data_IF_253584384291
#
_entry.id   IF_253584384291
#
_cell.length_a   1.000
_cell.length_b   1.000
_cell.length_c   1.000
_cell.angle_alpha   90.00
_cell.angle_beta   90.00
_cell.angle_gamma   90.00
#
_symmetry.space_group_name_H-M   'P 1'
#
loop_
_entity.id
_entity.type
_entity.pdbx_description
1 polymer ?
#
# COMPACT_ATOMS: atom_id res chain seq x y z
N UNK A 1 13.77 17.58 16.53
CA UNK A 1 12.50 18.33 16.27
C UNK A 1 11.43 17.73 17.16
N UNK A 2 10.68 18.75 17.86
CA UNK A 2 10.03 18.06 19.31
C UNK A 2 8.51 17.90 18.84
N UNK A 3 7.88 16.86 18.57
CA UNK A 3 6.96 16.73 18.36
C UNK A 3 5.33 16.56 18.86
N UNK A 4 4.17 16.95 18.76
CA UNK A 4 2.89 17.14 19.98
C UNK A 4 2.62 16.31 20.27
N UNK A 5 3.18 15.16 20.38
CA UNK A 5 2.77 14.22 21.77
C UNK A 5 3.85 13.59 22.83
N UNK A 6 5.26 14.18 22.64
CA UNK A 6 6.34 13.49 23.25
C UNK A 6 6.33 12.45 23.34
N UNK A 7 5.97 11.58 22.57
CA UNK A 7 6.48 10.00 22.80
C UNK A 7 7.09 9.59 21.45
N UNK A 8 7.70 8.61 21.76
CA UNK A 8 8.63 8.14 20.23
C UNK A 8 7.87 7.97 18.78
N UNK A 9 7.87 8.64 17.96
CA UNK A 9 7.04 8.43 16.61
C UNK A 9 7.59 7.18 16.08
N UNK A 10 7.32 5.59 15.99
CA UNK A 10 7.48 4.53 15.09
C UNK A 10 7.01 4.84 13.73
N UNK A 11 7.67 5.19 12.66
CA UNK A 11 7.34 5.11 11.39
C UNK A 11 6.93 3.62 10.86
N UNK A 12 6.12 3.40 10.35
CA UNK A 12 5.21 2.11 9.79
C UNK A 12 4.98 2.56 8.55
N UNK A 13 5.61 1.77 7.35
CA UNK A 13 5.30 1.71 6.01
C UNK A 13 3.54 1.44 5.77
N UNK A 14 3.06 2.64 4.58
CA UNK A 14 1.61 2.13 5.11
C UNK A 14 1.22 0.78 3.92
N UNK A 15 0.08 0.50 4.32
CA UNK A 15 -0.30 -1.18 3.98
C UNK A 15 -0.99 -0.50 2.54
N UNK A 16 -1.21 0.70 2.12
CA UNK A 16 -2.55 0.68 1.04
C UNK A 16 -1.06 0.47 -0.32
N UNK A 17 0.35 1.36 -0.16
CA UNK A 17 1.08 1.77 -1.05
C UNK A 17 1.96 0.39 -1.30
N UNK A 18 1.71 -1.03 0.03
CA UNK A 18 2.14 -2.24 -0.03
C UNK A 18 1.18 -3.10 -1.12
N UNK A 19 -0.27 -3.14 -1.07
CA UNK A 19 -0.82 -3.85 -1.44
C UNK A 19 -1.34 -3.26 -2.85
N UNK A 20 -1.11 -2.13 -3.24
CA UNK A 20 -1.15 -1.76 -4.56
C UNK A 20 0.18 -2.62 -5.13
N UNK A 21 1.43 -2.49 -4.78
CA UNK A 21 2.57 -3.30 -5.55
C UNK A 21 2.50 -4.51 -5.71
N UNK A 22 1.83 -5.48 -4.30
CA UNK A 22 0.93 -6.79 -4.36
C UNK A 22 0.29 -6.97 -5.69
N UNK A 23 -0.64 -6.62 -5.89
CA UNK A 23 -1.11 -6.73 -6.84
C UNK A 23 -0.37 -6.52 -8.06
N UNK A 24 0.12 -5.71 -8.39
CA UNK A 24 0.70 -5.63 -9.43
C UNK A 24 1.40 -6.80 -10.08
N UNK A 25 1.70 -7.18 -9.01
CA UNK A 25 2.90 -9.03 -9.00
C UNK A 25 1.82 -9.65 -9.22
N UNK A 26 0.42 -9.67 -8.53
CA UNK A 26 -0.55 -10.72 -8.75
C UNK A 26 -1.12 -10.94 -10.40
N UNK A 27 -1.52 -9.39 -10.90
CA UNK A 27 -1.80 -9.29 -12.33
C UNK A 27 -0.95 -9.77 -13.82
N UNK A 28 0.63 -9.40 -13.21
CA UNK A 28 1.50 -9.66 -13.86
C UNK A 28 1.73 -11.41 -13.67
N UNK A 29 1.84 -12.11 -12.85
CA UNK A 29 1.73 -13.40 -12.49
C UNK A 29 0.19 -14.29 -13.10
N UNK A 30 -0.98 -13.50 -12.98
CA UNK A 30 -2.19 -14.30 -13.53
C UNK A 30 -1.52 -14.40 -14.94
N UNK A 31 -1.51 -13.09 -15.77
CA UNK A 31 -0.90 -13.34 -17.55
C UNK A 31 -0.18 -13.89 -17.58
N UNK A 32 0.86 -14.54 -17.07
CA UNK A 32 1.98 -15.58 -17.38
C UNK A 32 1.80 -16.58 -16.54
N UNK A 33 0.61 -17.29 -15.81
CA UNK A 33 -0.18 -18.65 -15.85
C UNK A 33 -1.14 -18.79 -16.98
N UNK A 34 -1.69 -18.07 -17.79
CA UNK A 34 -2.54 -17.76 -18.48
C UNK A 34 -1.90 -18.38 -19.97
N UNK A 35 -0.32 -18.44 -19.78
CA UNK A 35 0.09 -18.61 -21.29
C UNK A 35 1.02 -19.72 -20.69
N UNK A 36 0.95 -20.88 -19.29
CA UNK A 36 1.70 -21.85 -18.83
C UNK A 36 0.69 -22.77 -19.21
N UNK A 37 0.79 -24.37 -18.78
CA UNK A 37 0.65 -25.35 -18.49
C UNK A 37 0.39 -25.61 -16.52
N UNK A 38 -0.71 -25.94 -16.49
CA UNK A 38 -0.88 -25.70 -15.12
C UNK A 38 -0.30 -26.56 -14.17
N UNK A 39 0.34 -27.52 -14.64
CA UNK A 39 1.64 -28.52 -14.47
C UNK A 39 2.49 -27.96 -13.70
N UNK A 40 3.45 -27.09 -14.67
CA UNK A 40 4.57 -25.63 -14.70
C UNK A 40 4.28 -24.80 -13.36
N UNK A 41 3.07 -24.30 -13.20
CA UNK A 41 2.85 -23.14 -12.44
C UNK A 41 1.99 -23.30 -10.74
N UNK A 42 1.65 -24.43 -10.64
CA UNK A 42 0.60 -24.31 -9.82
C UNK A 42 1.92 -24.13 -8.11
N UNK A 43 2.39 -25.26 -8.29
CA UNK A 43 3.17 -24.32 -6.92
C UNK A 43 3.48 -22.95 -6.86
N UNK A 44 3.84 -22.14 -7.41
CA UNK A 44 3.90 -20.72 -7.68
C UNK A 44 2.66 -19.51 -7.92
N UNK A 45 1.33 -20.50 -7.88
CA UNK A 45 0.33 -19.82 -8.15
C UNK A 45 -0.11 -19.97 -6.61
N UNK A 46 0.19 -20.88 -5.81
CA UNK A 46 0.03 -20.45 -4.34
C UNK A 46 0.76 -19.54 -3.74
N UNK A 47 2.00 -19.35 -3.95
CA UNK A 47 3.08 -18.52 -3.51
C UNK A 47 2.30 -16.90 -4.11
N UNK A 48 2.21 -16.92 -5.04
CA UNK A 48 1.30 -15.80 -5.47
C UNK A 48 0.10 -15.06 -4.50
N UNK A 49 -0.74 -16.17 -4.47
CA UNK A 49 -2.11 -15.86 -4.11
C UNK A 49 -2.37 -15.80 -2.25
N UNK A 50 -0.89 -16.60 -1.97
CA UNK A 50 -0.65 -16.27 -0.12
C UNK A 50 0.62 -14.78 0.29
N UNK A 51 1.32 -14.47 -0.80
CA UNK A 51 2.20 -13.65 -0.67
C UNK A 51 1.28 -12.25 -0.02
N UNK A 52 0.31 -11.77 -0.19
CA UNK A 52 -0.56 -10.59 0.98
C UNK A 52 -0.77 -11.21 2.01
N UNK A 53 -1.39 -12.10 2.70
CA UNK A 53 -0.85 -12.99 3.83
C UNK A 53 -0.23 -12.90 4.51
N UNK A 54 0.70 -13.18 3.53
CA UNK A 54 2.07 -13.06 4.47
C UNK A 54 2.61 -12.02 5.04
N UNK A 55 2.57 -11.01 4.04
CA UNK A 55 3.33 -9.51 4.54
C UNK A 55 2.06 -9.12 5.51
N UNK A 56 0.93 -9.20 5.05
CA UNK A 56 -0.43 -8.67 6.01
C UNK A 56 -0.52 -9.09 7.59
N UNK A 57 0.51 -10.51 7.57
CA UNK A 57 0.53 -10.78 9.43
C UNK A 57 2.19 -10.54 9.71
N UNK A 58 2.42 -10.18 9.17
CA UNK A 58 4.40 -9.60 9.41
C UNK A 58 5.14 -11.15 9.35
N UNK A 59 4.66 -11.86 8.23
CA UNK A 59 5.71 -13.08 7.76
C UNK A 59 6.53 -12.43 7.05
N UNK A 60 7.53 -12.00 7.52
CA UNK A 60 8.19 -10.78 6.27
C UNK A 60 9.63 -11.87 5.61
N UNK A 61 10.29 -12.42 6.71
CA UNK A 61 10.94 -13.51 6.56
C UNK A 61 10.28 -14.18 5.01
N UNK A 62 9.53 -15.21 5.31
CA UNK A 62 8.36 -16.07 4.11
C UNK A 62 7.95 -15.06 3.22
N UNK A 63 7.94 -13.95 3.34
CA UNK A 63 7.05 -13.28 1.92
C UNK A 63 8.68 -13.06 1.24
N UNK A 64 9.59 -12.66 1.79
CA UNK A 64 11.04 -12.52 1.07
C UNK A 64 11.01 -13.72 0.25
N UNK A 65 11.62 -14.94 1.22
CA UNK A 65 11.41 -16.37 0.63
C UNK A 65 10.37 -16.54 -0.81
N UNK A 66 9.31 -16.18 -0.68
CA UNK A 66 8.32 -16.23 -1.59
C UNK A 66 8.52 -15.33 -2.62
N UNK A 67 8.79 -14.47 -2.61
CA UNK A 67 9.11 -13.17 -3.68
C UNK A 67 10.73 -13.37 -4.68
N UNK A 68 11.32 -14.18 -3.73
CA UNK A 68 12.54 -14.77 -4.04
C UNK A 68 12.44 -15.73 -4.92
N UNK A 69 11.62 -16.73 -4.97
CA UNK A 69 10.93 -17.77 -5.53
C UNK A 69 10.39 -17.55 -6.78
N UNK A 70 9.14 -16.43 -6.81
CA UNK A 70 8.74 -16.06 -7.59
C UNK A 70 9.29 -15.48 -8.52
N UNK A 71 10.28 -14.58 -8.51
CA UNK A 71 11.45 -13.89 -9.38
C UNK A 71 12.39 -14.67 -10.16
N UNK A 72 12.72 -15.96 -9.42
CA UNK A 72 13.34 -17.20 -10.02
C UNK A 72 12.83 -17.85 -11.18
N UNK A 73 11.32 -18.13 -10.72
CA UNK A 73 10.16 -18.67 -11.30
C UNK A 73 10.07 -17.66 -12.62
N UNK A 74 10.34 -16.60 -12.18
CA UNK A 74 9.66 -15.54 -13.73
C UNK A 74 11.11 -15.75 -14.81
N UNK A 75 12.30 -15.84 -14.39
CA UNK A 75 13.29 -15.61 -14.71
C UNK A 75 13.86 -16.63 -15.72
N UNK A 76 13.72 -18.16 -15.07
CA UNK A 76 13.45 -19.45 -15.68
C UNK A 76 12.70 -19.59 -16.64
N UNK A 77 11.30 -19.18 -17.02
CA UNK A 77 10.32 -19.22 -17.67
C UNK A 77 10.87 -18.30 -19.17
N UNK A 78 11.82 -17.02 -18.49
CA UNK A 78 12.06 -16.03 -19.25
C UNK A 78 12.93 -16.35 -20.47
N UNK A 79 13.83 -17.03 -19.31
CA UNK A 79 15.20 -17.96 -20.57
C UNK A 79 14.78 -19.40 -21.27
N UNK A 80 13.57 -19.97 -20.95
CA UNK A 80 13.28 -21.12 -21.86
C UNK A 80 12.11 -20.46 -23.06
N UNK A 81 11.81 -19.18 -23.08
CA UNK A 81 10.63 -19.07 -23.82
C UNK A 81 11.06 -17.56 -24.48
N UNK A 82 10.47 -17.74 -25.74
CA UNK A 82 10.64 -16.34 -26.70
C UNK A 82 8.81 -15.87 -27.06
N UNK A 83 9.03 -14.73 -27.21
CA UNK A 83 7.19 -13.98 -27.84
C UNK A 83 6.40 -13.64 -26.82
N UNK A 84 5.12 -13.62 -26.57
CA UNK A 84 4.45 -13.43 -25.71
C UNK A 84 4.93 -13.93 -24.07
N UNK A 85 5.33 -14.77 -24.31
CA UNK A 85 5.25 -15.82 -22.82
C UNK A 85 6.65 -14.77 -22.15
N UNK A 86 7.34 -14.83 -23.09
CA UNK A 86 8.88 -14.40 -22.38
C UNK A 86 8.26 -12.82 -22.32
N UNK A 87 7.59 -11.80 -22.89
CA UNK A 87 7.25 -11.05 -22.32
C UNK A 87 6.23 -10.53 -20.88
N UNK A 88 5.43 -11.44 -20.54
CA UNK A 88 4.65 -11.94 -19.63
C UNK A 88 5.38 -12.00 -18.51
N UNK A 89 6.58 -13.34 -18.48
CA UNK A 89 8.04 -13.31 -17.39
C UNK A 89 8.86 -12.58 -17.43
N UNK A 90 9.17 -11.70 -18.22
CA UNK A 90 9.52 -9.89 -18.01
C UNK A 90 8.76 -9.33 -17.41
N UNK A 91 7.53 -9.04 -17.25
CA UNK A 91 6.84 -8.41 -16.80
C UNK A 91 6.62 -8.83 -15.30
N UNK A 92 6.63 -9.98 -15.15
CA UNK A 92 6.64 -10.49 -13.49
C UNK A 92 7.53 -10.42 -13.08
N UNK A 93 8.83 -10.78 -13.55
CA UNK A 93 10.02 -10.42 -12.82
C UNK A 93 10.46 -9.24 -12.25
N UNK A 94 10.05 -8.22 -13.50
CA UNK A 94 10.23 -6.69 -13.40
C UNK A 94 9.37 -6.48 -11.98
N UNK A 95 8.15 -6.70 -11.93
CA UNK A 95 6.94 -6.01 -10.57
C UNK A 95 7.37 -6.46 -9.25
N UNK A 96 7.86 -8.17 -9.11
CA UNK A 96 8.64 -8.62 -8.61
C UNK A 96 9.86 -8.15 -8.01
N UNK A 97 11.11 -7.61 -8.68
CA UNK A 97 12.00 -7.04 -8.26
C UNK A 97 11.29 -5.45 -7.48
N UNK A 98 10.68 -5.10 -7.95
CA UNK A 98 10.24 -3.26 -7.79
C UNK A 98 9.22 -4.09 -6.18
N UNK A 99 8.60 -4.69 -5.95
CA UNK A 99 8.28 -5.03 -5.05
C UNK A 99 9.43 -5.22 -3.81
N UNK A 100 10.43 -6.50 -3.94
CA UNK A 100 11.39 -6.93 -3.09
C UNK A 100 12.15 -5.57 -2.43
N UNK A 101 12.31 -4.52 -3.75
CA UNK A 101 13.39 -3.62 -3.44
C UNK A 101 12.14 -2.90 -2.63
N UNK A 102 11.12 -2.42 -2.91
CA UNK A 102 10.33 -1.23 -1.40
C UNK A 102 10.39 -1.85 -0.38
N UNK A 103 10.31 -3.44 -0.41
CA UNK A 103 9.63 -3.96 0.98
C UNK A 103 11.05 -3.83 1.53
N UNK A 104 12.36 -4.19 1.09
CA UNK A 104 13.84 -4.49 1.77
C UNK A 104 14.40 -2.78 2.10
N UNK A 105 13.88 -1.31 1.53
CA UNK A 105 13.96 -0.39 1.63
C UNK A 105 13.48 0.19 2.74
N UNK A 106 12.06 -0.72 3.40
CA UNK A 106 11.14 -0.38 4.02
C UNK A 106 11.63 -1.19 5.38
N UNK A 107 11.98 -2.35 5.40
CA UNK A 107 12.41 -3.21 6.09
C UNK A 107 11.75 -2.92 7.64
N UNK A 108 12.67 -2.06 8.17
CA UNK A 108 12.42 -1.79 9.49
C UNK A 108 11.15 -1.20 9.91
N UNK A 109 10.00 -1.02 8.58
CA UNK A 109 8.48 0.28 9.01
C UNK A 109 8.06 -0.95 8.61
N UNK A 110 8.12 -2.44 8.51
CA UNK A 110 6.84 -3.75 7.83
C UNK A 110 7.10 -4.03 9.56
N UNK A 111 5.13 -4.38 9.75
CA UNK A 111 4.42 -4.95 11.02
C UNK A 111 3.59 -5.70 10.58
N UNK A 112 3.11 -6.40 11.75
CA UNK A 112 1.97 -7.55 11.58
C UNK A 112 0.93 -6.33 12.01
N UNK A 113 0.24 -6.00 10.18
CA UNK A 113 -0.87 -5.29 10.21
C UNK A 113 -2.01 -5.80 10.60
N UNK A 114 -2.31 -7.06 10.42
CA UNK A 114 -3.65 -7.69 11.12
C UNK A 114 -3.69 -7.82 12.18
N UNK A 115 -2.47 -7.98 12.87
CA UNK A 115 -2.78 -7.33 14.44
C UNK A 115 -2.85 -5.74 14.97
N UNK A 116 -2.16 -5.37 14.34
CA UNK A 116 -2.42 -3.94 13.74
C UNK A 116 -4.26 -3.38 14.32
N UNK A 117 -4.29 -4.08 13.02
CA UNK A 117 -5.79 -4.08 12.51
C UNK A 117 -6.95 -4.47 14.03
N UNK A 118 -6.50 -5.29 14.07
CA UNK A 118 -7.02 -6.00 15.57
C UNK A 118 -7.81 -5.17 16.76
N UNK A 119 -6.02 -4.43 16.68
CA UNK A 119 -5.59 -3.71 17.84
C UNK A 119 -6.58 -2.78 18.17
N UNK A 120 -7.33 -1.68 16.35
CA UNK A 120 -7.80 -0.63 16.34
C UNK A 120 -6.96 0.15 16.17
N UNK A 121 -5.86 -0.38 15.29
CA UNK A 121 -4.87 0.54 15.60
C UNK A 121 -4.69 0.97 13.63
N UNK A 122 -4.99 2.39 13.12
CA UNK A 122 -4.49 2.53 11.93
C UNK A 122 -3.42 1.85 11.23
N UNK A 123 -3.54 1.06 9.56
CA UNK A 123 -2.75 0.54 8.56
C UNK A 123 -2.36 0.81 7.57
N UNK A 124 -3.79 1.84 6.96
CA UNK A 124 -3.33 3.13 6.04
C UNK A 124 -3.72 4.12 5.86
N UNK A 125 -3.19 5.02 5.22
CA UNK A 125 -3.87 6.50 5.25
C UNK A 125 -4.57 6.91 4.18
N UNK A 126 -4.97 6.04 2.89
CA UNK A 126 -5.64 5.39 1.85
C UNK A 126 -7.24 5.90 2.31
N UNK A 127 -7.82 6.11 2.71
CA UNK A 127 -9.32 6.47 3.64
C UNK A 127 -9.37 7.43 3.61
N UNK A 128 -8.03 7.96 4.31
CA UNK A 128 -8.24 9.44 4.88
C UNK A 128 -7.77 10.48 3.32
N UNK A 129 -6.62 10.28 2.66
CA UNK A 129 -6.65 10.65 1.86
C UNK A 129 -8.01 10.88 0.68
N UNK A 130 -8.22 9.54 0.11
CA UNK A 130 -9.54 9.36 -0.43
C UNK A 130 -10.50 10.48 -0.24
N UNK A 131 -10.83 10.87 0.82
CA UNK A 131 -11.68 11.61 1.39
C UNK A 131 -11.17 13.11 1.31
N UNK A 132 -10.05 13.73 1.75
CA UNK A 132 -9.25 14.55 1.33
C UNK A 132 -9.17 14.43 -0.18
N UNK A 133 -9.22 13.81 -1.15
CA UNK A 133 -9.33 13.64 -2.97
C UNK A 133 -10.85 14.56 -3.14
N UNK A 134 -11.73 13.67 -2.67
CA UNK A 134 -12.84 13.77 -2.72
C UNK A 134 -13.24 15.44 -2.68
N UNK A 135 -13.09 16.07 -1.39
CA UNK A 135 -13.24 16.97 -0.97
C UNK A 135 -12.71 17.99 -1.87
N UNK A 136 -10.71 17.77 -2.04
CA UNK A 136 -10.63 18.79 -2.88
C UNK A 136 -10.90 18.83 -4.29
N UNK A 137 -11.90 17.45 -4.79
CA UNK A 137 -12.11 17.35 -6.14
C UNK A 137 -13.50 18.54 -6.09
N UNK A 138 -14.72 18.33 -5.31
CA UNK A 138 -15.70 18.65 -4.86
C UNK A 138 -15.90 20.52 -4.75
N UNK A 139 -14.79 21.11 -3.58
CA UNK A 139 -14.38 22.07 -3.32
C UNK A 139 -13.77 22.62 -4.20
N UNK A 140 -12.41 22.46 -4.36
CA UNK A 140 -11.24 23.21 -5.73
C UNK A 140 -11.34 22.96 -7.23
N UNK A 141 -11.92 22.41 -7.40
CA UNK A 141 -12.35 21.77 -9.07
C UNK A 141 -13.38 22.87 -9.47
N UNK A 142 -13.12 23.01 -11.05
CA UNK A 142 -13.20 24.42 -11.81
C UNK A 142 -14.65 24.88 -12.17
N UNK A 143 -15.92 23.37 -11.99
CA UNK A 143 -16.88 23.44 -12.22
C UNK A 143 -17.94 23.95 -11.21
N UNK A 144 -17.36 24.71 -9.27
CA UNK A 144 -18.50 24.84 -8.26
C UNK A 144 -18.90 25.53 -7.98
N UNK A 145 -19.44 26.46 -7.94
CA UNK A 145 -19.79 27.74 -7.27
C UNK A 145 -19.71 27.72 -5.86
N UNK A 146 -18.94 27.50 -5.14
CA UNK A 146 -18.14 27.82 -3.79
C UNK A 146 -16.70 27.00 -3.90
N UNK A 147 -15.87 28.07 -4.51
CA UNK A 147 -14.56 27.58 -4.28
C UNK A 147 -13.74 28.00 -3.15
N UNK A 148 -13.13 26.77 -2.20
CA UNK A 148 -12.48 27.44 -1.68
C UNK A 148 -10.67 27.35 -2.03
N UNK A 149 -9.87 28.58 -1.48
CA UNK A 149 -8.79 28.89 -1.83
C UNK A 149 -7.66 27.23 -0.98
N UNK A 150 -6.47 27.26 -1.21
CA UNK A 150 -5.77 26.24 -0.59
C UNK A 150 -5.68 26.33 1.39
N UNK A 151 -5.58 27.57 1.24
CA UNK A 151 -5.33 28.22 2.61
C UNK A 151 -7.25 27.92 3.39
N UNK A 152 -7.79 28.00 2.99
CA UNK A 152 -9.43 27.75 3.01
C UNK A 152 -9.60 26.46 3.51
N UNK A 153 -9.65 26.12 2.70
CA UNK A 153 -9.75 24.13 2.62
C UNK A 153 -8.53 23.79 4.15
N UNK A 154 -7.06 23.73 3.90
CA UNK A 154 -6.47 23.81 4.53
C UNK A 154 -7.14 23.99 6.05
N UNK A 155 -7.60 25.41 6.58
CA UNK A 155 -8.19 25.97 8.01
C UNK A 155 -9.44 25.26 8.32
N UNK A 156 -10.28 24.63 7.25
CA UNK A 156 -11.44 23.75 7.46
C UNK A 156 -10.96 22.12 7.77
N UNK A 157 -9.82 22.03 7.47
CA UNK A 157 -9.39 20.43 7.14
C UNK A 157 -8.74 20.64 9.17
N UNK A 158 -7.58 21.76 9.21
CA UNK A 158 -7.52 21.55 10.50
C UNK A 158 -8.04 21.67 11.81
N UNK A 159 -9.79 22.53 11.77
CA UNK A 159 -10.46 22.47 12.55
C UNK A 159 -11.75 21.21 12.69
N UNK A 160 -11.59 21.02 11.47
CA UNK A 160 -12.35 18.99 11.38
C UNK A 160 -11.52 18.20 12.08
N UNK A 161 -10.05 18.08 12.07
CA UNK A 161 -8.99 17.53 12.61
C UNK A 161 -9.32 16.95 13.73
N UNK A 162 -9.16 18.70 14.80
CA UNK A 162 -9.45 19.22 15.99
C UNK A 162 -10.37 18.59 16.44
N UNK A 163 -11.84 18.81 15.98
CA UNK A 163 -13.05 18.18 16.55
C UNK A 163 -12.85 16.43 16.51
N UNK A 164 -12.66 15.96 15.74
CA UNK A 164 -12.49 14.74 15.51
C UNK A 164 -11.62 13.85 16.31
N UNK A 165 -10.55 14.86 16.66
CA UNK A 165 -9.42 14.41 17.80
C UNK A 165 -10.29 14.48 19.03
N UNK A 166 -11.66 15.22 19.12
CA UNK A 166 -11.33 15.94 20.69
C UNK A 166 -11.23 17.28 21.41
N UNK A 167 -10.23 17.76 20.27
CA UNK A 167 -9.24 18.50 20.98
C UNK A 167 -10.20 19.90 20.81
N UNK A 168 -11.33 19.99 19.85
CA UNK A 168 -12.78 21.20 20.20
C UNK A 168 -13.77 20.84 20.94
N UNK A 169 -13.85 19.72 21.66
CA UNK A 169 -15.18 19.41 22.77
C UNK A 169 -15.16 20.47 23.73
N UNK A 170 -16.62 20.38 24.25
CA UNK A 170 -17.37 21.60 24.84
C UNK A 170 -16.66 22.59 25.80
N UNK A 171 -15.15 22.56 26.24
CA UNK A 171 -14.25 23.84 26.62
C UNK A 171 -13.66 24.53 26.12
N UNK A 172 -14.11 25.91 25.87
CA UNK A 172 -13.35 26.84 25.50
C UNK A 172 -12.55 27.02 24.03
N UNK A 173 -13.88 27.39 23.71
CA UNK A 173 -13.00 28.70 22.48
C UNK A 173 -13.47 30.23 23.36
N UNK A 174 -12.92 30.86 24.31
CA UNK A 174 -12.67 31.88 24.77
C UNK A 174 -12.59 32.66 23.39
N UNK A 175 -13.21 33.38 22.92
CA UNK A 175 -13.33 34.66 22.19
C UNK A 175 -12.14 35.42 22.47
N UNK A 176 -11.15 35.79 22.17
CA UNK A 176 -10.09 37.33 21.85
C UNK A 176 -10.91 37.62 20.97
#
# INVERSE_FOLDING_TARGET
MRDATGAEINHILDWWHISIRIRHVETTFQTLFSLLEAADSLAVEMLVENLRWRIWHGQTARAFEAIETLFEFGMRVRSQTVGRTNDAAFSAVARTMELQTYLEYNRAALVDYGRRRRNGKAVSTSRAEGLVNEIANDRMGKKRRMRWTPQGAHRVATVRAAVLDGRLGERRLRAA
#
